data_IF_755428420140
#
_entry.id   IF_755428420140
#
_cell.length_a   1.000
_cell.length_b   1.000
_cell.length_c   1.000
_cell.angle_alpha   90.00
_cell.angle_beta   90.00
_cell.angle_gamma   90.00
#
_symmetry.space_group_name_H-M   'P 1'
#
loop_
_entity.id
_entity.type
_entity.pdbx_description
1 polymer ?
#
# COMPACT_ATOMS: atom_id res chain seq x y z
N UNK A 1 11.40 -0.55 -20.94
CA UNK A 1 9.98 -0.93 -20.24
C UNK A 1 8.98 -1.27 -20.67
N UNK A 2 8.63 -2.67 -21.06
CA UNK A 2 7.30 -2.86 -21.63
C UNK A 2 6.00 -2.21 -21.21
N UNK A 3 5.42 -2.19 -22.37
CA UNK A 3 3.80 -1.46 -21.75
C UNK A 3 3.07 -2.66 -21.55
N UNK A 4 2.49 -1.91 -20.19
CA UNK A 4 1.50 -3.20 -19.52
C UNK A 4 2.31 -4.09 -18.54
N UNK A 5 3.59 -3.10 -17.88
CA UNK A 5 4.46 -4.19 -16.96
C UNK A 5 4.16 -3.88 -15.43
N UNK A 6 3.46 -2.56 -15.30
CA UNK A 6 2.90 -1.73 -14.42
C UNK A 6 1.23 -2.94 -13.35
N UNK A 7 1.63 -2.70 -12.40
CA UNK A 7 0.39 -3.20 -11.37
C UNK A 7 -1.02 -2.48 -11.60
N UNK A 8 -0.87 -1.07 -11.98
CA UNK A 8 -2.36 -0.62 -12.44
C UNK A 8 -2.32 -0.84 -13.41
N UNK A 9 -1.66 -0.80 -14.72
CA UNK A 9 -2.25 -1.71 -15.81
C UNK A 9 -2.93 -2.98 -16.35
N UNK A 10 -2.16 -3.77 -14.97
CA UNK A 10 -2.57 -5.57 -14.93
C UNK A 10 -4.13 -4.62 -14.21
N UNK A 11 -4.46 -4.35 -13.45
CA UNK A 11 -6.02 -4.27 -12.31
C UNK A 11 -6.96 -3.39 -13.31
N UNK A 12 -6.43 -2.74 -14.29
CA UNK A 12 -7.51 -2.21 -14.93
C UNK A 12 -7.42 -3.14 -16.38
N UNK A 13 -6.72 -4.21 -16.73
CA UNK A 13 -6.88 -5.58 -17.77
C UNK A 13 -7.67 -6.36 -17.11
N UNK A 14 -7.61 -6.57 -15.73
CA UNK A 14 -8.47 -7.81 -15.00
C UNK A 14 -9.96 -7.30 -15.05
N UNK A 15 -9.92 -6.20 -14.80
CA UNK A 15 -11.89 -5.39 -15.16
C UNK A 15 -12.32 -5.66 -16.88
N UNK A 16 -11.34 -5.17 -17.74
CA UNK A 16 -11.81 -5.75 -19.13
C UNK A 16 -12.01 -7.05 -19.48
N UNK A 17 -11.52 -7.95 -18.46
CA UNK A 17 -11.15 -9.18 -18.94
C UNK A 17 -12.40 -10.05 -18.37
N UNK A 18 -12.62 -9.60 -16.92
CA UNK A 18 -13.78 -10.22 -16.88
C UNK A 18 -15.23 -9.83 -17.39
N UNK A 19 -15.42 -8.49 -17.61
CA UNK A 19 -16.22 -8.13 -18.42
C UNK A 19 -16.57 -9.06 -19.93
N UNK A 20 -15.37 -9.52 -20.79
CA UNK A 20 -15.16 -9.98 -21.73
C UNK A 20 -15.22 -11.45 -22.30
N UNK A 21 -14.78 -12.16 -20.47
CA UNK A 21 -14.53 -13.51 -20.38
C UNK A 21 -14.77 -14.34 -19.44
N UNK A 22 -15.78 -13.01 -18.13
CA UNK A 22 -16.04 -13.78 -16.69
C UNK A 22 -15.13 -14.03 -16.03
N UNK A 23 -13.83 -13.72 -16.16
CA UNK A 23 -12.95 -14.09 -14.87
C UNK A 23 -12.15 -12.81 -15.29
N UNK A 24 -11.60 -12.55 -13.88
CA UNK A 24 -10.67 -11.80 -13.85
C UNK A 24 -9.13 -11.91 -13.33
N UNK A 25 -8.24 -12.50 -13.94
CA UNK A 25 -6.95 -13.17 -12.94
C UNK A 25 -5.97 -11.98 -12.46
N UNK A 26 -6.37 -11.09 -12.03
CA UNK A 26 -5.66 -9.82 -12.03
C UNK A 26 -6.39 -9.28 -10.54
N UNK A 27 -7.41 -9.93 -9.89
CA UNK A 27 -8.00 -9.44 -8.90
C UNK A 27 -7.38 -10.47 -7.30
N UNK A 28 -5.76 -9.52 -7.06
CA UNK A 28 -5.26 -9.48 -6.17
C UNK A 28 -5.14 -9.12 -5.35
N UNK A 29 -4.61 -8.87 -4.25
CA UNK A 29 -3.96 -7.91 -3.75
C UNK A 29 -2.41 -7.48 -3.46
N UNK A 30 -1.93 -6.55 -2.76
CA UNK A 30 -0.40 -6.18 -3.20
C UNK A 30 -0.13 -5.90 -2.23
N UNK A 31 0.95 -5.60 -1.20
CA UNK A 31 1.51 -5.41 -0.49
C UNK A 31 2.88 -4.89 -1.19
N UNK A 32 3.24 -3.42 0.12
CA UNK A 32 5.09 -2.99 -0.10
C UNK A 32 5.53 -3.08 1.26
N UNK A 33 6.80 -3.24 1.46
CA UNK A 33 7.41 -3.45 2.97
C UNK A 33 8.88 -3.29 2.16
N UNK A 34 9.98 -3.27 3.56
CA UNK A 34 10.89 -2.72 3.46
C UNK A 34 11.89 -3.35 2.22
N UNK A 35 11.88 -4.48 1.37
CA UNK A 35 12.37 -4.57 0.56
C UNK A 35 13.77 -5.41 1.00
N UNK A 36 13.84 -5.76 2.39
CA UNK A 36 14.83 -5.84 2.94
C UNK A 36 15.34 -7.93 2.83
N UNK A 37 16.75 -8.11 2.46
CA UNK A 37 17.19 -9.15 2.03
C UNK A 37 18.22 -9.78 3.33
N UNK A 38 18.41 -9.66 4.95
CA UNK A 38 18.75 -9.53 5.54
C UNK A 38 17.80 -10.96 6.77
N UNK A 39 16.63 -10.41 6.66
CA UNK A 39 15.71 -11.21 7.21
C UNK A 39 15.54 -10.38 8.68
N UNK A 40 16.13 -8.94 8.41
CA UNK A 40 16.11 -8.26 10.17
C UNK A 40 15.07 -7.21 9.65
N UNK A 41 13.76 -6.78 10.50
CA UNK A 41 12.98 -6.36 10.17
C UNK A 41 13.65 -4.63 11.13
N UNK A 42 14.23 -3.81 10.16
CA UNK A 42 14.66 -2.74 10.95
C UNK A 42 14.97 -1.97 9.61
N UNK A 43 14.14 -0.80 9.74
CA UNK A 43 14.05 -0.04 8.83
C UNK A 43 14.31 1.61 8.89
N UNK A 44 14.48 1.71 10.60
CA UNK A 44 15.12 2.96 11.25
C UNK A 44 16.39 2.95 10.75
N UNK A 45 16.91 4.36 10.62
CA UNK A 45 18.33 5.19 10.10
C UNK A 45 19.20 4.51 10.90
N UNK A 46 18.76 4.75 12.21
CA UNK A 46 19.75 4.54 13.33
C UNK A 46 19.84 2.93 14.21
N UNK A 47 19.11 2.42 13.17
CA UNK A 47 19.02 0.85 13.15
C UNK A 47 19.15 0.18 12.21
N UNK A 48 19.34 0.87 11.37
CA UNK A 48 19.69 0.21 10.18
C UNK A 48 20.46 -1.35 9.44
N UNK A 49 20.53 -2.37 9.83
CA UNK A 49 21.51 -3.10 9.64
C UNK A 49 22.17 -3.50 7.88
N UNK A 50 21.22 -2.99 6.93
CA UNK A 50 21.62 -3.26 5.63
C UNK A 50 20.21 -3.81 4.65
N UNK A 51 20.49 -3.56 3.45
CA UNK A 51 19.94 -4.24 2.38
C UNK A 51 20.00 -5.72 2.07
N UNK A 52 21.51 -6.15 1.94
CA UNK A 52 21.57 -7.59 1.39
C UNK A 52 22.50 -8.56 2.44
N UNK A 53 22.31 -9.26 3.34
CA UNK A 53 23.19 -10.10 4.09
C UNK A 53 24.55 -10.63 3.87
N UNK A 54 24.94 -10.57 2.19
CA UNK A 54 26.01 -10.69 1.89
C UNK A 54 27.00 -8.99 1.55
N UNK A 55 26.66 -8.18 1.70
CA UNK A 55 26.89 -7.03 1.84
C UNK A 55 27.03 -6.43 3.14
N UNK A 56 26.65 -6.95 3.83
CA UNK A 56 25.75 -6.03 5.83
C UNK A 56 26.49 -7.24 6.88
N UNK A 57 26.28 -6.54 7.92
CA UNK A 57 27.46 -5.43 8.31
C UNK A 57 28.99 -5.14 7.16
N UNK A 58 28.61 -3.97 6.09
CA UNK A 58 29.55 -3.40 5.45
C UNK A 58 29.69 -1.96 5.52
N UNK A 59 31.05 -1.86 4.69
CA UNK A 59 31.28 -0.13 5.01
C UNK A 59 30.68 -0.06 3.71
N UNK A 60 29.71 0.98 3.99
CA UNK A 60 28.78 1.52 2.78
C UNK A 60 29.65 2.78 2.36
N UNK A 61 30.70 3.04 2.69
CA UNK A 61 31.60 4.26 1.81
C UNK A 61 32.23 4.40 0.97
N UNK A 62 32.44 3.25 0.21
CA UNK A 62 33.13 2.66 -0.96
C UNK A 62 32.32 2.46 -2.61
N UNK A 63 33.19 2.21 -3.49
CA UNK A 63 32.42 2.28 -5.09
C UNK A 63 31.85 0.58 -5.21
N UNK A 64 31.67 0.12 -3.68
CA UNK A 64 31.35 -1.56 -4.37
C UNK A 64 29.69 -1.21 -4.48
N UNK A 65 29.61 -1.46 -5.64
CA UNK A 65 28.39 -1.57 -6.33
C UNK A 65 27.68 -3.07 -6.51
N UNK A 66 26.43 -3.59 -6.17
CA UNK A 66 25.85 -4.41 -6.34
C UNK A 66 25.71 -4.81 -7.92
N UNK A 67 26.15 -5.88 -8.38
CA UNK A 67 26.22 -5.79 -9.93
C UNK A 67 25.88 -4.88 -10.62
N UNK A 68 26.99 -4.14 -10.84
CA UNK A 68 27.21 -2.45 -11.04
C UNK A 68 25.80 -1.60 -11.32
N UNK A 69 24.98 -1.81 -10.65
CA UNK A 69 23.49 -0.84 -10.72
C UNK A 69 23.47 0.43 -9.48
N UNK A 70 23.84 0.14 -8.46
CA UNK A 70 23.45 1.10 -7.09
C UNK A 70 24.99 1.17 -6.42
N UNK A 71 25.46 2.02 -6.00
CA UNK A 71 26.29 2.11 -4.92
C UNK A 71 25.40 1.57 -3.98
N UNK A 72 26.23 0.89 -2.76
CA UNK A 72 25.40 0.35 -1.68
C UNK A 72 24.77 1.68 -0.55
N UNK A 73 25.55 2.74 -0.64
CA UNK A 73 25.17 3.66 0.00
C UNK A 73 23.46 4.00 -0.32
N UNK A 74 22.71 4.07 -1.49
CA UNK A 74 21.98 4.37 -2.03
C UNK A 74 21.01 2.87 -1.90
N UNK A 75 21.17 2.53 -1.37
CA UNK A 75 20.13 0.86 -1.08
C UNK A 75 19.46 1.35 -0.23
N UNK A 76 18.67 1.47 0.14
CA UNK A 76 17.58 1.82 1.60
C UNK A 76 16.71 0.26 1.60
N UNK A 77 16.01 0.77 2.83
CA UNK A 77 14.69 -0.60 2.80
C UNK A 77 14.11 0.23 3.98
N UNK A 78 13.44 1.34 3.45
CA UNK A 78 12.66 1.97 4.03
C UNK A 78 10.65 2.06 3.99
N UNK A 79 10.71 1.34 2.98
CA UNK A 79 9.26 0.39 2.49
C UNK A 79 8.81 0.31 4.00
N UNK A 80 7.42 0.56 4.18
CA UNK A 80 6.50 0.03 5.56
C UNK A 80 5.15 -0.53 4.73
N UNK A 81 5.14 -2.15 5.24
CA UNK A 81 3.66 -1.91 4.98
C UNK A 81 2.63 -2.27 5.95
N UNK A 82 1.49 -1.55 5.63
CA UNK A 82 0.17 -1.44 6.98
C UNK A 82 -0.79 -2.03 6.48
N UNK A 83 -1.60 -3.04 7.33
CA UNK A 83 -2.83 -3.70 7.74
C UNK A 83 -3.73 -2.94 8.98
N UNK A 84 -4.77 -3.03 7.77
CA UNK A 84 -5.60 -2.73 9.02
C UNK A 84 -6.43 -3.46 9.71
N UNK A 85 -6.39 -3.90 10.99
CA UNK A 85 -7.05 -4.68 11.81
C UNK A 85 -7.36 -4.26 13.12
N UNK A 86 -8.93 -5.38 13.83
CA UNK A 86 -9.10 -4.85 15.14
C UNK A 86 -8.40 -4.81 16.26
N UNK A 87 -6.94 -5.45 16.58
CA UNK A 87 -6.00 -5.67 17.15
C UNK A 87 -4.49 -6.29 16.52
N UNK A 88 -3.43 -5.96 17.33
CA UNK A 88 -2.11 -6.58 16.83
C UNK A 88 -1.95 -7.85 17.22
N UNK A 89 -2.97 -8.77 16.67
CA UNK A 89 -2.60 -10.37 16.74
C UNK A 89 -2.74 -11.18 15.78
N UNK A 90 -1.51 -11.88 15.55
CA UNK A 90 -1.09 -12.69 14.00
C UNK A 90 -2.65 -13.17 13.17
N UNK A 91 -3.43 -13.40 14.37
CA UNK A 91 -4.98 -14.08 13.45
C UNK A 91 -5.16 -12.59 12.91
N UNK A 92 -5.58 -11.05 13.21
CA UNK A 92 -6.09 -9.92 13.31
C UNK A 92 -5.36 -9.61 11.64
N UNK A 93 -4.55 -9.57 12.21
CA UNK A 93 -3.40 -9.36 11.09
C UNK A 93 -3.61 -10.00 9.53
N UNK A 94 -3.20 -11.38 9.81
CA UNK A 94 -3.56 -12.38 8.64
C UNK A 94 -4.88 -11.94 8.33
N UNK A 95 -5.66 -11.97 8.71
CA UNK A 95 -7.29 -11.84 8.79
C UNK A 95 -7.50 -10.17 7.75
N UNK A 96 -7.09 -9.29 8.01
CA UNK A 96 -6.40 -8.13 6.94
C UNK A 96 -5.51 -8.30 5.87
N UNK A 97 -4.34 -8.83 6.08
CA UNK A 97 -4.36 -8.83 4.93
C UNK A 97 -4.92 -10.04 3.76
N UNK A 98 -5.60 -11.02 4.52
CA UNK A 98 -6.72 -11.55 3.19
C UNK A 98 -7.75 -10.84 2.83
N UNK A 99 -8.20 -10.03 3.71
CA UNK A 99 -9.28 -9.10 3.12
C UNK A 99 -8.90 -7.70 1.85
N UNK A 100 -7.19 -7.58 2.26
CA UNK A 100 -6.55 -7.09 1.09
C UNK A 100 -6.84 -5.30 1.65
N UNK A 101 -6.87 -5.22 2.89
CA UNK A 101 -7.06 -4.25 3.17
C UNK A 101 -5.74 -3.57 4.29
N UNK A 102 -4.81 -3.43 3.22
CA UNK A 102 -3.18 -3.08 3.64
C UNK A 102 -3.32 -1.83 2.46
N UNK A 103 -1.93 -1.20 2.84
CA UNK A 103 -1.30 -0.21 1.98
C UNK A 103 0.17 -0.39 2.03
N UNK A 104 1.01 0.45 1.20
CA UNK A 104 2.44 0.77 1.41
C UNK A 104 2.64 1.55 1.54
N UNK A 105 3.79 2.34 2.00
CA UNK A 105 4.31 3.38 2.15
C UNK A 105 6.01 3.20 1.84
N UNK A 106 6.71 4.79 1.22
CA UNK A 106 7.78 4.53 1.22
C UNK A 106 9.29 4.90 2.32
N UNK A 107 8.32 5.18 3.96
CA UNK A 107 9.06 5.36 5.25
C UNK A 107 8.50 5.30 5.84
N UNK A 108 7.57 6.99 5.66
CA UNK A 108 6.74 7.80 6.42
C UNK A 108 5.82 6.72 7.03
N UNK A 109 5.35 7.21 8.50
CA UNK A 109 4.61 6.32 8.89
C UNK A 109 2.90 7.35 8.54
N UNK A 110 2.76 7.34 7.13
CA UNK A 110 1.54 8.12 6.59
C UNK A 110 0.59 7.01 7.54
N UNK A 111 -0.95 7.31 7.72
CA UNK A 111 -2.13 6.38 8.25
C UNK A 111 -3.10 6.98 7.12
N UNK A 112 -3.37 5.87 6.15
CA UNK A 112 -4.17 6.42 5.22
C UNK A 112 -5.79 5.45 5.47
N UNK A 113 -7.06 5.97 5.03
CA UNK A 113 -8.11 5.33 4.95
C UNK A 113 -8.22 5.86 3.78
N UNK A 114 -8.80 4.54 2.91
CA UNK A 114 -9.71 4.60 1.51
C UNK A 114 -10.89 3.86 1.81
N UNK A 115 -11.59 4.23 1.25
CA UNK A 115 -13.13 3.77 0.89
C UNK A 115 -13.83 3.84 -0.56
N UNK A 116 -14.22 3.11 -1.14
CA UNK A 116 -15.21 3.10 -2.37
C UNK A 116 -16.94 2.80 -2.11
N UNK A 117 -17.75 3.66 -2.58
CA UNK A 117 -19.17 3.63 -2.33
C UNK A 117 -19.79 4.24 -3.70
N UNK A 118 -20.97 4.15 -4.04
CA UNK A 118 -21.65 4.51 -4.61
C UNK A 118 -22.51 5.84 -4.89
N UNK A 119 -22.49 5.99 -3.43
CA UNK A 119 -24.29 6.87 -2.94
C UNK A 119 -23.41 8.06 -1.83
N UNK A 120 -21.78 7.92 -1.41
CA UNK A 120 -21.16 8.93 -0.48
C UNK A 120 -22.11 10.37 -1.19
N UNK A 121 -22.12 10.73 0.24
CA UNK A 121 -23.00 11.99 0.16
C UNK A 121 -21.31 13.38 0.23
N UNK A 122 -20.85 14.31 -0.22
CA UNK A 122 -19.79 15.09 -0.32
C UNK A 122 -19.37 15.52 1.01
N UNK A 123 -20.14 15.55 2.05
CA UNK A 123 -19.45 15.90 3.53
C UNK A 123 -19.43 14.62 4.44
N UNK A 124 -19.27 13.66 3.68
CA UNK A 124 -18.75 12.37 4.90
C UNK A 124 -17.61 12.23 4.98
N UNK A 125 -16.64 12.90 3.83
CA UNK A 125 -15.53 12.78 3.81
C UNK A 125 -14.79 14.06 5.41
N UNK A 126 -15.38 14.68 5.85
CA UNK A 126 -15.16 15.42 6.91
C UNK A 126 -16.22 15.01 8.42
N UNK A 127 -16.75 14.09 8.51
CA UNK A 127 -17.60 13.28 9.39
C UNK A 127 -16.79 12.73 10.32
N UNK A 128 -17.11 12.97 11.99
CA UNK A 128 -16.43 12.88 12.59
C UNK A 128 -16.23 11.08 12.69
N UNK A 129 -17.52 10.58 12.09
CA UNK A 129 -17.72 9.29 11.52
C UNK A 129 -17.43 8.67 10.07
N UNK A 130 -16.22 8.85 10.16
CA UNK A 130 -15.94 8.59 8.57
C UNK A 130 -15.99 7.45 8.09
N UNK A 131 -15.16 6.49 9.33
CA UNK A 131 -14.76 5.29 8.86
C UNK A 131 -16.16 4.03 9.03
N UNK A 132 -17.00 5.09 10.07
CA UNK A 132 -18.58 4.44 10.19
C UNK A 132 -19.37 4.44 9.08
N UNK A 133 -19.22 5.42 8.42
CA UNK A 133 -19.63 5.94 7.24
C UNK A 133 -19.36 4.78 6.20
N UNK A 134 -17.69 4.98 5.96
CA UNK A 134 -17.04 4.36 4.75
C UNK A 134 -17.51 2.41 4.66
N UNK A 135 -17.62 1.97 5.85
CA UNK A 135 -17.71 0.73 5.94
C UNK A 135 -19.01 0.40 5.78
N UNK A 136 -20.47 1.19 6.08
CA UNK A 136 -21.70 1.41 6.09
C UNK A 136 -22.35 1.13 4.58
N UNK A 137 -21.86 2.18 4.15
CA UNK A 137 -22.46 2.56 2.91
C UNK A 137 -21.26 2.06 1.32
N UNK A 138 -19.90 1.56 1.65
CA UNK A 138 -19.51 1.03 0.97
C UNK A 138 -18.65 0.11 1.66
N UNK A 139 -16.88 -0.76 0.54
CA UNK A 139 -15.91 -1.10 0.67
C UNK A 139 -14.62 -0.56 1.01
N UNK A 140 -14.19 -0.68 1.73
CA UNK A 140 -12.38 -0.20 2.26
C UNK A 140 -11.51 -0.56 1.31
N UNK A 141 -10.47 -0.08 1.13
CA UNK A 141 -9.44 -0.31 0.08
C UNK A 141 -9.57 -1.78 0.01
N UNK A 142 -9.24 -2.47 -0.92
CA UNK A 142 -8.87 -4.34 -1.12
C UNK A 142 -10.04 -4.65 -1.01
N UNK A 143 -11.71 -4.29 -0.87
CA UNK A 143 -12.78 -4.82 -0.97
C UNK A 143 -13.43 -4.47 -2.68
N UNK A 144 -14.32 -5.32 -2.95
CA UNK A 144 -14.90 -5.61 -4.70
C UNK A 144 -16.21 -4.58 -4.33
N UNK A 145 -16.68 -3.54 -4.98
CA UNK A 145 -17.73 -2.49 -4.95
C UNK A 145 -18.72 -3.87 -5.53
N UNK A 146 -19.99 -4.08 -4.94
CA UNK A 146 -21.28 -4.58 -5.52
C UNK A 146 -21.54 -3.82 -6.56
N UNK A 147 -22.79 -4.73 -7.58
CA UNK A 147 -23.51 -3.58 -8.32
C UNK A 147 -23.40 -2.06 -8.14
N UNK A 148 -23.10 -1.64 -9.46
CA UNK A 148 -23.50 -0.30 -9.35
C UNK A 148 -24.98 0.11 -9.51
N UNK A 149 -25.67 0.98 -8.05
CA UNK A 149 -26.32 1.47 -8.45
C UNK A 149 -26.21 3.18 -8.65
N UNK A 150 -25.59 3.41 -9.30
CA UNK A 150 -24.83 4.85 -9.78
C UNK A 150 -24.00 4.84 -10.84
N UNK A 151 -24.37 6.11 -11.96
CA UNK A 151 -23.26 6.05 -13.11
C UNK A 151 -22.05 5.63 -12.76
N UNK A 152 -21.60 6.62 -11.54
CA UNK A 152 -20.12 6.20 -11.02
C UNK A 152 -19.65 6.03 -9.59
N UNK A 153 -18.91 5.54 -9.63
CA UNK A 153 -18.43 4.93 -8.11
C UNK A 153 -17.63 6.51 -7.45
N UNK A 154 -18.19 6.77 -6.01
CA UNK A 154 -17.54 7.83 -5.30
C UNK A 154 -16.56 7.29 -4.43
N UNK A 155 -15.11 8.07 -3.98
CA UNK A 155 -13.94 7.52 -3.14
C UNK A 155 -14.16 8.26 -2.55
N UNK A 156 -13.92 8.03 -0.88
CA UNK A 156 -13.73 8.45 0.37
C UNK A 156 -11.73 8.39 0.94
N UNK A 157 -11.01 9.58 0.39
CA UNK A 157 -9.94 9.17 0.95
C UNK A 157 -9.44 9.90 2.35
N UNK A 158 -8.91 9.49 3.61
CA UNK A 158 -8.57 10.34 4.42
C UNK A 158 -6.96 10.04 4.82
N UNK A 159 -6.12 11.12 4.69
CA UNK A 159 -5.18 10.74 4.86
C UNK A 159 -3.99 11.48 6.44
N UNK A 160 -3.41 10.76 7.35
CA UNK A 160 -2.80 11.98 8.15
C UNK A 160 -1.26 11.68 8.10
N UNK A 161 -0.83 12.56 7.99
CA UNK A 161 0.67 12.79 8.16
C UNK A 161 1.63 12.64 8.92
N UNK A 162 2.58 11.70 8.80
CA UNK A 162 3.14 11.08 9.89
C UNK A 162 4.15 12.42 10.14
N UNK A 163 4.26 12.27 11.98
CA UNK A 163 4.30 13.70 12.65
C UNK A 163 5.47 13.97 11.92
N UNK A 164 6.62 13.13 11.86
CA UNK A 164 8.20 13.22 12.27
C UNK A 164 9.01 13.35 10.31
N UNK A 165 7.75 13.42 9.53
CA UNK A 165 8.24 13.53 8.14
C UNK A 165 7.81 14.81 7.46
N UNK A 166 7.52 15.09 5.99
CA UNK A 166 7.42 16.37 5.19
C UNK A 166 5.65 15.86 5.30
N UNK A 167 5.09 17.71 5.25
CA UNK A 167 3.87 17.65 4.85
C UNK A 167 3.34 16.69 3.72
N UNK A 168 2.11 16.39 3.37
CA UNK A 168 1.12 15.87 2.38
C UNK A 168 0.77 16.39 1.35
N UNK A 169 1.19 16.75 0.26
CA UNK A 169 1.09 17.44 -1.25
C UNK A 169 0.05 17.09 -1.76
N UNK A 170 -0.14 15.92 -2.17
CA UNK A 170 -1.73 15.58 -2.57
C UNK A 170 -2.21 14.47 -2.63
N UNK A 171 -3.29 14.43 -2.81
CA UNK A 171 -3.44 12.75 -3.14
C UNK A 171 -4.53 12.82 -4.78
N UNK A 172 -3.78 11.46 -5.43
CA UNK A 172 -3.55 11.19 -6.71
C UNK A 172 -4.21 9.75 -7.00
#
# INVERSE_FOLDING_TARGET
>A
MYPGSYARSALRRGLALERSAGANPYAFGMIGSTDDHTSLATAEEDNFFGKFANSEPGVRTGDSRMAGLNADWELGASGLAAVWAPANTREDLFAGMKRREVYATTGSRIVLRFFGGWDYEPDSVHSPYFETIGYRDGVPMGGDLAEPTSDAPTFMVQAMKDPDAANLDQAQ
#
